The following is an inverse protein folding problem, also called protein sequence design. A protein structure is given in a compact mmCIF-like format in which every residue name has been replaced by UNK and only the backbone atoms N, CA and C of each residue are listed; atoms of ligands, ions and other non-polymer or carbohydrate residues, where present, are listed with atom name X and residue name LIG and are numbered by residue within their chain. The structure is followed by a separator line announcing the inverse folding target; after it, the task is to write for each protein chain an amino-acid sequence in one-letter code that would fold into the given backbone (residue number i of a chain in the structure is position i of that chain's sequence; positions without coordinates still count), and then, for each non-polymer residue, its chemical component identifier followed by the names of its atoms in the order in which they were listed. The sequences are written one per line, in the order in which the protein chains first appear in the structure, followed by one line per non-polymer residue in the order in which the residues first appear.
data_IF_785826090372
#
_entry.id   IF_785826090372
#
_cell.length_a   1.000
_cell.length_b   1.000
_cell.length_c   1.000
_cell.angle_alpha   90.00
_cell.angle_beta   90.00
_cell.angle_gamma   90.00
#
_symmetry.space_group_name_H-M   'P 1'
#
loop_
_entity.id
_entity.type
_entity.pdbx_description
1 polymer ?
#
# COMPACT_ATOMS: atom_id res chain seq x y z
N UNK A 1 -18.44 68.87 6.58
CA UNK A 1 -18.15 67.43 6.98
C UNK A 1 -18.91 66.33 6.15
N UNK A 2 -18.42 65.62 5.13
CA UNK A 2 -17.89 64.24 4.95
C UNK A 2 -18.64 63.41 6.01
N UNK A 3 -18.76 62.49 5.05
CA UNK A 3 -19.75 61.21 5.50
C UNK A 3 -20.64 60.48 4.09
N UNK A 4 -20.11 60.16 2.67
CA UNK A 4 -20.21 59.38 1.83
C UNK A 4 -19.57 57.98 2.82
N UNK A 5 -20.11 56.74 2.58
CA UNK A 5 -19.80 55.46 2.01
C UNK A 5 -20.61 54.54 1.97
N UNK A 6 -20.93 53.89 0.63
CA UNK A 6 -21.95 52.93 0.60
C UNK A 6 -20.88 52.01 0.82
N UNK A 7 -21.73 50.64 1.15
CA UNK A 7 -21.04 48.72 0.59
C UNK A 7 -21.47 48.01 2.07
N UNK A 8 -21.54 46.69 1.37
CA UNK A 8 -21.69 45.94 0.25
C UNK A 8 -22.06 44.41 0.90
N UNK A 9 -22.79 43.69 -0.15
CA UNK A 9 -23.54 42.74 0.68
C UNK A 9 -22.83 41.36 0.17
N UNK A 10 -22.62 40.94 1.47
CA UNK A 10 -21.21 39.36 1.59
C UNK A 10 -21.92 38.31 0.72
N UNK A 11 -20.80 38.29 -0.01
CA UNK A 11 -20.88 37.56 -1.32
C UNK A 11 -20.70 36.14 -0.87
N UNK A 12 -21.22 35.14 -1.08
CA UNK A 12 -21.01 33.79 -0.87
C UNK A 12 -20.11 32.91 -1.13
N UNK A 13 -19.26 32.27 -0.31
CA UNK A 13 -17.70 32.11 -0.55
C UNK A 13 -17.37 31.02 -2.11
N UNK A 14 -16.46 30.44 -2.16
CA UNK A 14 -16.42 29.79 -3.63
C UNK A 14 -16.47 28.34 -3.06
N UNK A 15 -17.41 27.41 -4.01
CA UNK A 15 -17.62 26.03 -3.31
C UNK A 15 -16.62 25.20 -3.33
N UNK A 16 -16.12 24.48 -2.61
CA UNK A 16 -15.38 23.28 -1.93
C UNK A 16 -14.64 23.09 -3.07
N UNK A 17 -13.34 23.50 -3.48
CA UNK A 17 -12.71 22.61 -4.85
C UNK A 17 -12.80 21.00 -5.04
N UNK A 18 -13.79 21.30 -6.36
CA UNK A 18 -14.57 19.73 -6.69
C UNK A 18 -12.74 18.86 -6.35
N UNK A 19 -12.53 17.72 -5.57
CA UNK A 19 -11.84 16.78 -5.62
C UNK A 19 -12.05 15.95 -6.36
N UNK A 20 -11.45 15.94 -7.64
CA UNK A 20 -11.22 15.10 -8.50
C UNK A 20 -11.29 13.46 -7.95
N UNK A 21 -12.21 12.45 -8.37
CA UNK A 21 -12.11 11.10 -7.89
C UNK A 21 -10.85 10.36 -8.18
N UNK A 22 -10.45 9.95 -7.40
CA UNK A 22 -8.77 9.33 -7.72
C UNK A 22 -9.34 8.38 -8.93
N UNK A 23 -8.71 7.71 -10.18
CA UNK A 23 -8.73 6.59 -11.14
C UNK A 23 -8.70 5.57 -10.36
N UNK A 24 -8.93 4.71 -10.03
CA UNK A 24 -8.36 3.32 -9.92
C UNK A 24 -7.09 2.86 -10.55
N UNK A 25 -6.46 2.09 -10.25
CA UNK A 25 -4.88 1.93 -10.97
C UNK A 25 -4.98 0.66 -10.33
N UNK A 26 -4.04 0.06 -11.54
CA UNK A 26 -3.50 -1.43 -11.54
C UNK A 26 -1.96 -1.00 -11.75
N UNK A 27 -1.20 -1.62 -10.68
CA UNK A 27 0.64 -1.91 -10.83
C UNK A 27 0.88 -3.08 -10.81
N UNK A 28 2.11 -3.40 -11.38
CA UNK A 28 2.39 -4.66 -11.73
C UNK A 28 3.74 -4.53 -11.16
N UNK A 29 4.06 -5.67 -10.27
CA UNK A 29 5.35 -6.38 -9.21
C UNK A 29 5.45 -8.14 -9.27
N UNK A 30 6.84 -8.09 -9.58
CA UNK A 30 7.61 -9.66 -9.96
C UNK A 30 7.53 -9.69 -8.52
N UNK A 31 6.99 -10.91 -7.93
CA UNK A 31 7.27 -11.73 -6.68
C UNK A 31 8.10 -13.33 -7.11
N UNK A 32 9.02 -13.39 -6.32
CA UNK A 32 9.82 -14.65 -6.04
C UNK A 32 8.37 -15.88 -6.15
N UNK A 33 8.74 -17.23 -6.42
CA UNK A 33 8.29 -18.24 -6.99
C UNK A 33 7.05 -18.40 -5.64
N UNK A 34 7.88 -18.69 -4.13
CA UNK A 34 7.33 -19.02 -2.92
C UNK A 34 6.36 -17.89 -2.51
N UNK A 35 6.86 -16.58 -2.60
CA UNK A 35 6.07 -15.86 -1.92
C UNK A 35 4.64 -15.39 -3.21
N UNK A 36 4.77 -15.87 -4.37
CA UNK A 36 3.55 -15.51 -4.76
C UNK A 36 2.38 -16.62 -5.07
N UNK A 37 3.10 -17.83 -4.50
CA UNK A 37 1.81 -19.22 -4.61
C UNK A 37 1.55 -18.77 -3.33
N UNK A 38 1.92 -18.24 -2.15
CA UNK A 38 1.15 -17.61 -1.04
C UNK A 38 0.40 -16.43 -0.98
N UNK A 39 0.36 -15.96 -2.24
CA UNK A 39 -0.85 -14.72 -3.33
C UNK A 39 -1.36 -15.20 -3.07
N UNK A 40 -1.31 -16.29 -4.49
CA UNK A 40 -2.22 -17.59 -5.27
C UNK A 40 -3.20 -18.66 -4.81
N UNK A 41 -2.95 -18.80 -3.73
CA UNK A 41 -3.75 -19.69 -2.79
C UNK A 41 -4.67 -18.34 -1.96
N UNK A 42 -4.27 -17.55 -1.61
CA UNK A 42 -4.78 -16.42 -0.99
C UNK A 42 -4.35 -16.57 0.69
N UNK A 43 -3.78 -17.05 0.85
CA UNK A 43 -3.18 -17.62 2.29
C UNK A 43 -2.50 -16.10 3.16
N UNK A 44 -1.49 -15.66 2.09
CA UNK A 44 -0.70 -14.14 2.56
C UNK A 44 -1.95 -12.99 1.86
N UNK A 45 -2.19 -12.77 2.77
CA UNK A 45 -3.09 -11.34 2.68
C UNK A 45 -2.62 -10.11 2.98
N UNK A 46 -0.86 -9.83 3.68
CA UNK A 46 -0.45 -8.63 4.30
C UNK A 46 1.04 -8.50 2.85
N UNK A 47 1.06 -8.08 2.29
CA UNK A 47 2.37 -7.67 1.39
C UNK A 47 3.23 -6.30 1.44
N UNK A 48 4.79 -6.74 2.22
CA UNK A 48 5.76 -5.89 2.94
C UNK A 48 6.28 -5.42 1.31
N UNK A 49 6.60 -4.07 1.41
CA UNK A 49 7.21 -3.26 0.56
C UNK A 49 8.03 -2.19 1.55
N UNK A 50 9.05 -1.38 1.10
CA UNK A 50 9.57 -0.20 1.18
C UNK A 50 8.71 0.74 0.60
N UNK A 51 8.77 2.19 1.03
CA UNK A 51 8.07 3.27 0.65
C UNK A 51 8.70 4.04 -0.71
N UNK A 52 9.18 3.27 -1.67
CA UNK A 52 9.75 3.85 -2.77
C UNK A 52 8.71 4.62 -3.29
N UNK A 53 8.94 5.79 -4.01
CA UNK A 53 8.82 7.07 -4.35
C UNK A 53 6.81 6.35 -5.17
N UNK A 54 7.58 5.47 -6.37
CA UNK A 54 6.10 4.66 -6.82
C UNK A 54 5.13 3.92 -6.65
N UNK A 55 5.40 3.69 -5.12
CA UNK A 55 4.29 3.56 -3.98
C UNK A 55 3.44 4.59 -3.08
N UNK A 56 4.02 5.96 -3.08
CA UNK A 56 3.18 6.72 -1.75
C UNK A 56 1.97 7.12 -2.65
N UNK A 57 1.32 6.96 -3.95
CA UNK A 57 -0.28 7.24 -3.87
C UNK A 57 -0.76 5.48 -4.54
N UNK A 58 -0.11 4.50 -3.85
CA UNK A 58 -1.11 3.54 -3.49
C UNK A 58 -2.12 3.38 -2.49
N UNK A 59 -3.78 3.21 -2.72
CA UNK A 59 -4.39 3.25 -1.91
C UNK A 59 -5.20 2.66 -2.09
N UNK A 60 -6.49 2.54 -0.95
CA UNK A 60 -7.48 1.17 -0.94
C UNK A 60 -8.07 1.57 -2.05
N UNK A 61 -8.60 0.29 -2.66
CA UNK A 61 -9.35 0.48 -4.02
C UNK A 61 -8.47 -0.25 -5.16
N UNK A 62 -7.41 0.19 -5.33
CA UNK A 62 -6.34 -0.18 -6.27
C UNK A 62 -6.44 -1.59 -6.33
N UNK A 63 -5.75 -1.80 -7.60
CA UNK A 63 -4.88 -3.22 -7.94
C UNK A 63 -4.01 -3.19 -7.76
N UNK A 64 -3.31 -4.44 -7.29
CA UNK A 64 -2.19 -5.22 -7.52
C UNK A 64 -1.99 -6.67 -8.72
N UNK A 65 -1.38 -6.58 -9.56
CA UNK A 65 -1.08 -7.92 -10.40
C UNK A 65 0.33 -8.18 -10.09
N UNK A 66 0.16 -9.16 -9.36
CA UNK A 66 1.55 -9.80 -8.74
C UNK A 66 1.90 -11.18 -9.94
N UNK A 67 3.33 -10.75 -10.75
CA UNK A 67 3.91 -12.00 -11.54
C UNK A 67 5.06 -12.87 -11.05
N UNK A 68 5.20 -13.67 -11.33
CA UNK A 68 6.23 -14.35 -11.21
C UNK A 68 6.48 -15.76 -12.87
N UNK A 69 7.50 -15.80 -13.75
CA UNK A 69 7.54 -16.81 -14.66
C UNK A 69 6.67 -17.09 -15.62
N UNK A 70 5.62 -15.49 -15.27
CA UNK A 70 4.65 -16.46 -16.31
C UNK A 70 3.40 -16.17 -16.46
N UNK A 71 3.22 -16.81 -14.76
CA UNK A 71 1.79 -16.39 -13.88
C UNK A 71 1.82 -15.56 -13.62
N UNK A 72 0.01 -15.14 -13.18
CA UNK A 72 0.21 -13.99 -12.27
C UNK A 72 -1.63 -13.92 -11.61
N UNK A 73 -0.85 -13.16 -10.70
CA UNK A 73 -2.66 -13.05 -9.58
C UNK A 73 -2.79 -11.72 -9.54
N UNK A 74 -3.94 -11.31 -9.89
CA UNK A 74 -4.56 -10.45 -9.89
C UNK A 74 -5.25 -9.80 -7.66
N UNK A 75 -4.58 -8.96 -7.36
CA UNK A 75 -5.11 -8.78 -6.30
C UNK A 75 -6.10 -6.95 -5.89
N UNK A 76 -6.76 -6.79 -4.62
CA UNK A 76 -7.34 -6.00 -4.31
C UNK A 76 -6.44 -5.09 -3.41
N UNK A 77 -6.13 -4.16 -3.43
CA UNK A 77 -5.88 -3.12 -1.94
C UNK A 77 -6.72 -2.90 -1.05
N UNK A 78 -7.24 -3.63 0.01
CA UNK A 78 -8.12 -3.13 1.22
C UNK A 78 -7.47 -2.23 1.83
N UNK A 79 -6.15 -2.29 2.53
CA UNK A 79 -5.72 -0.70 3.17
C UNK A 79 -4.04 -0.61 2.77
N UNK A 80 -3.34 0.34 3.10
CA UNK A 80 -2.31 0.89 3.21
C UNK A 80 -1.56 1.32 4.64
N UNK A 81 -0.96 0.77 5.37
CA UNK A 81 -0.44 1.02 6.18
C UNK A 81 1.40 1.61 6.85
N UNK A 82 1.63 2.06 7.14
CA UNK A 82 2.73 2.66 7.64
C UNK A 82 3.34 2.23 8.50
N UNK A 83 4.90 1.64 8.74
CA UNK A 83 5.72 1.68 9.96
C UNK A 83 6.79 1.96 9.81
N UNK A 84 7.69 2.00 11.07
CA UNK A 84 9.33 2.63 11.50
C UNK A 84 10.15 1.58 10.54
N UNK A 85 9.84 0.42 11.17
CA UNK A 85 10.30 -0.49 10.59
C UNK A 85 9.96 -2.10 10.95
N UNK A 86 10.66 -3.29 10.47
CA UNK A 86 9.78 -4.49 9.82
C UNK A 86 9.47 -4.97 11.30
N UNK A 87 9.99 -5.38 12.31
CA UNK A 87 9.60 -5.86 13.32
C UNK A 87 8.58 -5.12 14.11
N UNK A 88 7.82 -3.82 13.38
CA UNK A 88 6.72 -2.99 13.93
C UNK A 88 5.87 -3.47 13.24
N UNK A 89 5.73 -3.61 12.26
CA UNK A 89 4.87 -4.44 11.10
C UNK A 89 4.39 -5.37 11.50
N UNK A 90 5.80 -6.47 11.28
CA UNK A 90 5.36 -8.40 11.74
C UNK A 90 4.63 -8.40 13.22
N UNK A 91 5.25 -7.78 14.44
CA UNK A 91 4.07 -7.58 15.16
C UNK A 91 3.20 -6.72 15.31
N UNK A 92 2.65 -6.28 14.60
CA UNK A 92 0.98 -5.53 14.53
C UNK A 92 0.58 -6.10 14.02
N UNK A 93 1.00 -6.28 12.10
CA UNK A 93 0.09 -6.89 11.31
C UNK A 93 0.05 -8.92 11.72
N UNK A 94 0.75 -8.95 12.49
CA UNK A 94 1.00 -10.75 12.45
C UNK A 94 1.64 -11.53 11.36
N UNK A 95 2.86 -11.70 11.73
CA UNK A 95 3.60 -12.77 10.77
C UNK A 95 2.88 -13.43 9.44
N UNK A 96 1.71 -14.09 10.55
CA UNK A 96 1.36 -15.98 9.70
C UNK A 96 0.43 -15.06 8.45
N UNK A 97 0.15 -13.28 8.77
CA UNK A 97 -0.63 -12.64 7.56
C UNK A 97 0.40 -12.57 6.24
N UNK A 98 1.92 -12.13 6.60
CA UNK A 98 2.77 -11.68 5.69
C UNK A 98 3.48 -13.20 5.13
N UNK A 99 3.36 -14.24 5.54
CA UNK A 99 3.98 -15.62 5.04
C UNK A 99 3.54 -16.65 6.15
N UNK A 100 2.38 -17.77 6.61
CA UNK A 100 2.09 -18.47 6.96
C UNK A 100 3.06 -19.61 7.53
N UNK A 101 4.02 -19.90 6.33
CA UNK A 101 5.02 -20.88 6.61
C UNK A 101 6.01 -20.64 7.16
N UNK A 102 6.48 -19.94 7.74
CA UNK A 102 7.87 -18.85 8.31
C UNK A 102 6.97 -18.41 9.48
N UNK A 103 8.30 -18.97 10.98
CA UNK A 103 8.24 -18.08 11.77
C UNK A 103 8.60 -17.04 11.64
N UNK A 104 8.31 -15.65 12.76
CA UNK A 104 8.65 -14.25 12.75
C UNK A 104 9.71 -14.36 12.34
N UNK A 105 10.52 -14.21 13.29
CA UNK A 105 12.52 -13.83 13.46
C UNK A 105 12.97 -14.26 11.71
N UNK A 106 12.47 -16.03 11.11
CA UNK A 106 13.00 -16.32 9.65
C UNK A 106 12.42 -14.81 8.99
N UNK A 107 11.08 -14.77 9.02
CA UNK A 107 10.49 -13.91 7.95
C UNK A 107 11.75 -12.30 8.19
N UNK A 108 11.44 -11.67 9.65
CA UNK A 108 12.42 -10.47 9.14
C UNK A 108 13.67 -10.78 8.59
N UNK A 109 14.39 -11.90 8.81
CA UNK A 109 15.44 -12.10 8.24
C UNK A 109 15.57 -12.16 6.83
N UNK A 110 14.53 -12.83 6.35
CA UNK A 110 14.88 -13.08 5.12
C UNK A 110 14.25 -11.62 4.06
N UNK A 111 13.11 -10.66 4.92
CA UNK A 111 12.74 -9.94 4.34
C UNK A 111 13.97 -8.57 4.37
N UNK A 112 15.06 -8.16 5.54
CA UNK A 112 16.30 -7.44 5.73
C UNK A 112 16.88 -8.24 4.53
N UNK A 113 17.09 -9.21 3.95
CA UNK A 113 18.10 -9.79 2.77
C UNK A 113 17.58 -8.65 1.67
N UNK A 114 16.45 -8.58 1.27
CA UNK A 114 15.64 -7.81 0.38
C UNK A 114 15.84 -6.56 0.45
N UNK A 115 15.22 -6.23 1.65
CA UNK A 115 15.60 -4.78 2.29
C UNK A 115 16.09 -3.93 3.37
N UNK A 116 17.92 -4.14 2.83
CA UNK A 116 18.54 -3.84 4.04
C UNK A 116 18.46 -2.86 4.84
N UNK A 117 19.50 -1.95 5.77
CA UNK A 117 18.82 -0.64 6.35
C UNK A 117 18.30 0.54 5.84
N UNK A 118 19.16 0.79 4.22
CA UNK A 118 19.05 2.00 3.90
C UNK A 118 17.46 1.97 3.02
N UNK A 119 17.02 0.57 2.50
CA UNK A 119 15.77 0.58 2.11
C UNK A 119 14.74 1.10 3.15
N UNK A 120 14.86 0.03 4.80
CA UNK A 120 14.02 0.25 5.77
C UNK A 120 14.04 1.93 5.95
N UNK A 121 14.63 2.43 5.70
CA UNK A 121 15.04 3.82 6.36
C UNK A 121 14.21 4.68 5.31
N UNK A 122 13.47 4.32 4.36
CA UNK A 122 12.83 4.79 3.27
C UNK A 122 10.97 4.63 4.35
N UNK A 123 11.26 4.16 5.17
CA UNK A 123 9.99 3.45 5.84
C UNK A 123 9.31 2.24 5.39
N UNK A 124 8.04 1.81 5.91
CA UNK A 124 7.89 0.72 6.02
C UNK A 124 6.49 0.39 5.19
N UNK A 125 5.88 -0.30 4.27
CA UNK A 125 4.51 -0.53 3.76
C UNK A 125 4.01 -1.82 4.50
N UNK A 126 2.70 -1.79 4.81
CA UNK A 126 1.80 -2.89 5.28
C UNK A 126 1.05 -3.17 4.12
N UNK A 127 0.83 -3.68 3.21
CA UNK A 127 -0.44 -3.44 1.85
C UNK A 127 -1.62 -4.74 2.46
N UNK A 128 -2.19 -4.74 2.75
CA UNK A 128 -3.83 -5.70 2.74
C UNK A 128 -4.33 -6.02 1.31
N UNK A 129 -4.19 -6.96 0.94
CA UNK A 129 -4.27 -7.84 0.11
C UNK A 129 -5.81 -8.54 0.26
N UNK A 130 -6.36 -8.55 -1.15
CA UNK A 130 -7.32 -9.74 -1.13
C UNK A 130 -7.29 -10.04 -2.71
N UNK A 131 -7.18 -11.67 -2.43
CA UNK A 131 -6.92 -12.08 -3.89
C UNK A 131 -8.09 -11.92 -4.88
N UNK A 132 -8.28 -11.47 -6.40
CA UNK A 132 -9.20 -11.71 -7.18
C UNK A 132 -9.60 -12.67 -8.30
N UNK A 133 -8.46 -12.75 -8.83
CA UNK A 133 -8.28 -13.89 -9.86
C UNK A 133 -6.60 -14.55 -9.84
N UNK A 134 -6.32 -15.27 -10.05
CA UNK A 134 -5.29 -16.22 -10.66
C UNK A 134 -5.21 -16.88 -12.17
N UNK A 135 -3.87 -16.61 -13.25
CA UNK A 135 -3.82 -17.19 -14.40
C UNK A 135 -3.19 -18.36 -14.76
#
# INVERSE_FOLDING_TARGET
MRGEEEARAVADGPPDKIRTPRSVRVRSMNLYRRYFDLVADGSKTIEVRVQYPKLRDLATGDYIRFTCGGDDALTKVKRVARYRSFEELLDTEGHEKVDPTSPRDQQLTAIRRIYGPEKEALGVLAIEIELVATT
#
